data_IF_096843738655
#
_entry.id   IF_096843738655
#
_cell.length_a   1.000
_cell.length_b   1.000
_cell.length_c   1.000
_cell.angle_alpha   90.00
_cell.angle_beta   90.00
_cell.angle_gamma   90.00
#
_symmetry.space_group_name_H-M   'P 1'
#
loop_
_entity.id
_entity.type
_entity.pdbx_description
1 polymer ?
#
# COMPACT_ATOMS: atom_id res chain seq x y z
N UNK A 1 43.57 12.65 56.27
CA UNK A 1 42.65 11.70 55.04
C UNK A 1 41.43 11.53 54.41
N UNK A 2 41.05 12.42 53.68
CA UNK A 2 39.29 12.56 53.18
C UNK A 2 39.27 11.53 52.09
N UNK A 3 38.53 10.72 51.71
CA UNK A 3 38.70 10.09 50.28
C UNK A 3 37.22 10.48 49.96
N UNK A 4 37.72 11.36 48.46
CA UNK A 4 36.46 11.68 47.70
C UNK A 4 35.66 10.53 47.37
N UNK A 5 34.39 10.66 47.26
CA UNK A 5 33.92 9.13 46.25
C UNK A 5 33.56 9.66 44.73
N UNK A 6 34.46 8.80 44.40
CA UNK A 6 33.50 8.76 42.62
C UNK A 6 32.06 8.35 42.76
N UNK A 7 31.75 9.19 41.96
CA UNK A 7 29.95 9.34 41.65
C UNK A 7 30.09 8.73 39.93
N UNK A 8 29.81 7.46 40.12
CA UNK A 8 29.55 6.58 38.18
C UNK A 8 28.46 7.46 37.81
N UNK A 9 28.03 7.66 36.91
CA UNK A 9 27.14 8.62 36.28
C UNK A 9 26.85 7.22 35.50
N UNK A 10 26.34 6.04 35.08
CA UNK A 10 25.82 5.29 34.26
C UNK A 10 25.02 6.07 33.15
N UNK A 11 25.45 6.23 31.96
CA UNK A 11 24.54 6.69 31.05
C UNK A 11 23.80 5.48 30.58
N UNK A 12 22.33 6.29 30.52
CA UNK A 12 21.55 5.33 30.05
C UNK A 12 21.37 5.90 28.29
N UNK A 13 22.34 4.61 26.88
CA UNK A 13 21.65 5.11 26.01
C UNK A 13 20.60 4.56 25.59
N UNK A 14 19.88 5.49 25.33
CA UNK A 14 18.19 5.64 24.86
C UNK A 14 18.43 4.80 23.24
N UNK A 15 18.60 4.01 23.01
CA UNK A 15 18.48 3.01 21.53
C UNK A 15 17.21 3.86 21.10
N UNK A 16 16.71 4.97 20.39
CA UNK A 16 15.95 5.43 20.01
C UNK A 16 15.99 4.76 18.78
N UNK A 17 15.00 3.21 18.48
CA UNK A 17 14.86 2.69 16.99
C UNK A 17 13.62 3.23 16.06
N UNK A 18 14.66 3.63 15.06
CA UNK A 18 13.63 4.17 13.78
C UNK A 18 12.93 3.09 13.91
N UNK A 19 11.47 3.06 13.95
CA UNK A 19 9.98 2.61 13.51
C UNK A 19 10.22 3.44 12.31
N UNK A 20 9.99 2.40 11.28
CA UNK A 20 9.91 3.35 10.01
C UNK A 20 7.99 3.57 9.80
N UNK A 21 7.90 5.25 10.27
CA UNK A 21 6.71 5.83 10.54
C UNK A 21 5.92 5.06 9.48
N UNK A 22 4.34 4.47 9.56
CA UNK A 22 3.68 3.97 8.58
C UNK A 22 2.93 5.05 8.10
N UNK A 23 3.54 6.55 8.16
CA UNK A 23 3.14 8.15 8.12
C UNK A 23 3.05 7.89 6.35
N UNK A 24 2.67 7.95 5.40
CA UNK A 24 2.12 8.03 3.91
C UNK A 24 2.09 6.93 3.02
N UNK A 25 2.10 5.72 3.52
CA UNK A 25 1.55 4.37 3.21
C UNK A 25 0.37 4.47 2.33
N UNK A 26 0.31 4.14 1.10
CA UNK A 26 -0.72 4.00 0.09
C UNK A 26 -1.65 2.88 1.18
N UNK A 27 -3.16 3.24 1.51
CA UNK A 27 -3.97 2.34 2.13
C UNK A 27 -5.24 2.20 1.45
N UNK A 28 -5.28 0.55 0.94
CA UNK A 28 -6.39 0.39 0.23
C UNK A 28 -7.56 -0.16 0.94
N UNK A 29 -8.50 1.30 0.83
CA UNK A 29 -9.60 1.15 2.08
C UNK A 29 -11.12 -0.12 1.55
N UNK A 30 -11.26 -0.27 0.23
CA UNK A 30 -11.67 -0.97 -0.19
C UNK A 30 -11.41 -1.42 -1.68
N UNK A 31 -11.88 -2.48 -2.28
CA UNK A 31 -11.72 -2.88 -3.67
C UNK A 31 -12.86 -3.98 -3.52
N UNK A 32 -13.76 -4.39 -4.82
CA UNK A 32 -14.12 -4.86 -5.26
C UNK A 32 -14.03 -5.71 -6.93
N UNK A 33 -14.13 -6.57 -7.36
CA UNK A 33 -13.83 -7.03 -8.72
C UNK A 33 -15.40 -7.90 -9.33
N UNK A 34 -15.82 -7.24 -10.08
CA UNK A 34 -16.84 -7.66 -11.26
C UNK A 34 -16.08 -8.65 -12.59
N UNK A 35 -16.92 -10.07 -12.88
CA UNK A 35 -16.52 -10.45 -13.99
C UNK A 35 -16.98 -9.80 -15.25
N UNK A 36 -16.32 -9.80 -16.49
CA UNK A 36 -16.98 -8.82 -17.78
C UNK A 36 -16.76 -10.02 -18.85
N UNK A 37 -17.74 -10.41 -19.37
CA UNK A 37 -17.10 -12.02 -20.43
C UNK A 37 -16.40 -12.71 -19.86
N UNK A 38 -14.97 -12.79 -20.67
CA UNK A 38 -13.70 -13.25 -19.99
C UNK A 38 -13.01 -13.35 -19.27
N UNK A 39 -12.87 -11.68 -18.94
CA UNK A 39 -11.97 -10.82 -17.69
C UNK A 39 -12.72 -10.69 -16.83
N UNK A 40 -11.94 -9.60 -15.83
CA UNK A 40 -12.43 -8.95 -15.15
C UNK A 40 -12.28 -7.94 -14.95
N UNK A 41 -13.16 -6.94 -14.32
CA UNK A 41 -12.94 -5.40 -13.81
C UNK A 41 -12.85 -5.22 -12.63
N UNK A 42 -11.61 -4.63 -11.91
CA UNK A 42 -11.50 -4.53 -10.32
C UNK A 42 -11.52 -2.86 -10.17
N UNK A 43 -12.44 -2.40 -9.09
CA UNK A 43 -12.71 -1.21 -8.82
C UNK A 43 -12.14 -0.87 -7.46
N UNK A 44 -10.73 0.08 -7.27
CA UNK A 44 -9.71 -0.18 -6.03
C UNK A 44 -9.79 1.21 -5.42
N UNK A 45 -10.39 1.24 -4.21
CA UNK A 45 -10.65 2.72 -3.73
C UNK A 45 -9.37 3.16 -2.83
N UNK A 46 -8.21 3.93 -2.79
CA UNK A 46 -7.30 4.10 -2.40
C UNK A 46 -7.62 5.48 -0.89
N UNK A 47 -7.11 5.23 -0.10
CA UNK A 47 -6.57 6.40 0.59
C UNK A 47 -4.80 7.13 0.66
N UNK A 48 -4.89 8.00 0.94
CA UNK A 48 -2.81 8.36 1.11
C UNK A 48 -2.88 10.01 1.60
N UNK A 49 -1.60 10.50 1.96
CA UNK A 49 -1.73 11.45 2.38
C UNK A 49 -1.09 12.51 1.53
N UNK A 50 -1.54 12.37 0.12
CA UNK A 50 -1.16 13.62 -1.15
C UNK A 50 -0.82 14.79 -1.08
N UNK A 51 0.32 14.95 -1.37
CA UNK A 51 0.58 16.35 -1.09
C UNK A 51 1.13 17.30 -2.41
N UNK A 52 0.96 16.60 -3.27
CA UNK A 52 0.71 17.35 -4.69
C UNK A 52 1.78 16.10 -5.25
N UNK A 53 1.83 17.30 -6.74
CA UNK A 53 2.91 15.99 -7.49
C UNK A 53 4.34 15.79 -6.96
N UNK A 54 4.93 16.13 -5.94
CA UNK A 54 5.82 15.28 -5.56
C UNK A 54 6.10 14.13 -4.21
N UNK A 55 4.83 13.75 -4.03
CA UNK A 55 4.49 12.60 -3.16
C UNK A 55 2.66 12.42 -3.19
N UNK A 56 2.26 11.25 -4.29
CA UNK A 56 1.37 10.96 -3.83
C UNK A 56 0.71 9.52 -4.75
N UNK A 57 -0.55 8.83 -4.29
CA UNK A 57 -0.39 7.80 -4.92
C UNK A 57 -0.36 7.44 -6.30
N UNK A 58 0.86 6.52 -6.63
CA UNK A 58 0.96 6.99 -8.43
C UNK A 58 0.45 5.38 -8.74
N UNK A 59 0.16 4.54 -8.11
CA UNK A 59 -0.24 2.84 -8.63
C UNK A 59 -0.82 2.15 -8.20
N UNK A 60 -2.02 1.10 -8.61
CA UNK A 60 -2.25 0.05 -7.79
C UNK A 60 -1.97 -1.52 -8.72
N UNK A 61 -1.85 -2.52 -8.30
CA UNK A 61 -1.58 -3.56 -9.09
C UNK A 61 -2.73 -4.85 -8.57
N UNK A 62 -2.83 -5.26 -9.54
CA UNK A 62 -3.54 -7.15 -9.49
C UNK A 62 -2.68 -8.00 -9.52
N UNK A 63 -3.02 -9.14 -8.28
CA UNK A 63 -1.71 -10.30 -7.99
C UNK A 63 -2.37 -11.07 -7.91
N UNK A 64 -2.19 -12.67 -8.72
CA UNK A 64 -2.23 -13.99 -8.22
C UNK A 64 -1.66 -14.59 -6.87
N UNK A 65 -2.67 -15.23 -6.32
CA UNK A 65 -1.61 -16.12 -5.07
C UNK A 65 -0.34 -16.55 -5.07
N UNK A 66 0.11 -17.16 -6.07
CA UNK A 66 1.49 -17.25 -6.79
C UNK A 66 2.27 -15.86 -6.90
N UNK A 67 1.71 -14.67 -6.49
CA UNK A 67 2.66 -13.72 -6.84
C UNK A 67 2.94 -13.32 -8.54
N UNK A 68 1.98 -14.03 -9.52
CA UNK A 68 2.07 -13.14 -11.22
C UNK A 68 1.52 -11.67 -10.57
N UNK A 69 2.25 -11.32 -11.89
CA UNK A 69 1.49 -9.76 -11.96
C UNK A 69 0.21 -10.01 -12.79
N UNK A 70 -0.95 -9.60 -12.68
CA UNK A 70 -2.19 -10.28 -14.15
C UNK A 70 -2.70 -8.59 -14.53
N UNK A 71 -2.20 -7.60 -13.50
CA UNK A 71 -2.28 -6.16 -14.18
C UNK A 71 -2.40 -5.12 -13.47
N UNK A 72 -2.16 -3.70 -13.95
CA UNK A 72 -1.74 -2.88 -13.09
C UNK A 72 -2.38 -1.46 -13.65
N UNK A 73 -2.36 -0.27 -12.62
CA UNK A 73 -3.39 0.57 -12.87
C UNK A 73 -2.50 1.91 -12.55
N UNK A 74 -1.93 2.42 -13.52
CA UNK A 74 -1.00 3.52 -13.24
C UNK A 74 -2.08 4.96 -13.00
N UNK A 75 -2.01 6.05 -12.28
CA UNK A 75 -2.27 6.99 -11.44
C UNK A 75 -1.45 7.87 -11.71
N UNK A 76 -2.23 8.90 -12.65
CA UNK A 76 -1.21 10.47 -13.15
C UNK A 76 -1.67 11.71 -13.09
N UNK A 77 -2.28 11.47 -11.26
CA UNK A 77 -2.32 12.77 -11.07
C UNK A 77 -2.55 12.90 -9.34
N UNK A 78 -1.93 13.62 -8.16
CA UNK A 78 -2.10 14.06 -7.16
C UNK A 78 -3.94 14.08 -6.99
N UNK A 79 -4.22 13.24 -5.93
CA UNK A 79 -5.64 13.42 -5.03
C UNK A 79 -5.85 13.87 -3.91
N UNK A 80 -4.97 15.52 -3.79
CA UNK A 80 -4.97 15.87 -2.40
C UNK A 80 -6.48 16.57 -1.99
N UNK A 81 -7.51 16.59 -2.87
CA UNK A 81 -8.85 16.95 -2.27
C UNK A 81 -9.92 15.96 -2.88
N UNK A 82 -9.53 14.50 -3.29
CA UNK A 82 -10.51 13.28 -3.49
C UNK A 82 -10.13 12.29 -2.73
N UNK A 83 -10.24 12.29 -1.21
CA UNK A 83 -9.84 11.33 -0.33
C UNK A 83 -10.83 10.99 0.26
N UNK A 84 -11.34 9.83 0.91
CA UNK A 84 -10.56 8.35 -0.32
C UNK A 84 -11.11 8.66 -2.05
N UNK A 85 -10.32 7.77 -2.70
CA UNK A 85 -10.77 7.92 -4.61
C UNK A 85 -10.50 6.36 -4.81
N UNK A 86 -11.40 6.45 -5.80
CA UNK A 86 -11.89 5.15 -6.63
C UNK A 86 -11.34 4.97 -7.73
N UNK A 87 -10.82 4.04 -8.04
CA UNK A 87 -10.12 4.09 -9.64
C UNK A 87 -10.36 2.56 -10.52
N UNK A 88 -10.87 2.26 -11.44
CA UNK A 88 -10.88 1.33 -12.10
C UNK A 88 -10.16 0.63 -13.14
N UNK A 89 -9.89 -0.99 -13.33
CA UNK A 89 -8.87 -1.39 -14.27
C UNK A 89 -9.90 -2.81 -14.69
N UNK A 90 -10.03 -2.54 -15.94
CA UNK A 90 -10.95 -3.35 -16.69
C UNK A 90 -10.43 -4.12 -18.19
N UNK A 91 -10.50 -5.42 -18.33
CA UNK A 91 -9.73 -6.33 -19.23
C UNK A 91 -8.87 -6.83 -18.46
N UNK A 92 -8.64 -7.52 -16.97
CA UNK A 92 -8.19 -7.98 -16.33
C UNK A 92 -8.01 -9.47 -16.68
N UNK A 93 -7.37 -10.13 -17.26
CA UNK A 93 -6.72 -11.59 -16.81
C UNK A 93 -6.91 -12.54 -15.94
N UNK A 94 -8.02 -13.34 -15.32
CA UNK A 94 -7.66 -13.91 -14.32
C UNK A 94 -7.66 -15.55 -14.43
N UNK A 95 -6.80 -16.26 -14.29
CA UNK A 95 -7.47 -18.03 -14.42
C UNK A 95 -8.36 -18.44 -13.75
N UNK A 96 -9.37 -19.10 -14.36
CA UNK A 96 -10.85 -19.72 -14.08
C UNK A 96 -10.35 -20.39 -12.77
N UNK A 97 -9.39 -20.87 -12.19
CA UNK A 97 -8.92 -21.45 -11.45
C UNK A 97 -8.36 -20.78 -10.44
N UNK A 98 -8.34 -19.76 -10.01
CA UNK A 98 -8.31 -18.70 -9.09
C UNK A 98 -9.58 -17.96 -8.28
N UNK A 99 -9.66 -17.91 -7.13
CA UNK A 99 -10.83 -17.59 -6.32
C UNK A 99 -10.91 -16.23 -5.44
N UNK A 100 -9.58 -15.93 -5.63
CA UNK A 100 -9.30 -14.40 -5.54
C UNK A 100 -7.41 -14.07 -5.78
N UNK A 101 -7.88 -12.62 -5.34
CA UNK A 101 -6.41 -12.03 -6.08
C UNK A 101 -5.92 -11.09 -4.90
N UNK A 102 -4.65 -10.76 -4.78
CA UNK A 102 -3.74 -9.52 -3.93
C UNK A 102 -4.04 -8.10 -4.52
N UNK A 103 -4.17 -7.11 -4.19
CA UNK A 103 -4.29 -5.61 -4.56
C UNK A 103 -2.94 -5.20 -3.71
N UNK A 104 -2.17 -4.42 -4.32
CA UNK A 104 -1.16 -3.75 -3.72
C UNK A 104 -0.89 -2.48 -4.38
N UNK A 105 -0.98 -1.51 -3.48
CA UNK A 105 -0.60 0.35 -3.93
C UNK A 105 0.85 0.60 -3.65
N UNK A 106 1.24 1.73 -4.30
CA UNK A 106 2.67 2.31 -4.09
C UNK A 106 1.92 4.05 -4.25
N UNK A 107 3.04 4.65 -3.62
CA UNK A 107 3.50 5.66 -3.65
C UNK A 107 4.51 6.63 -4.60
N UNK A 108 4.62 7.55 -4.62
CA UNK A 108 5.53 8.08 -5.76
C UNK A 108 6.83 8.57 -4.75
N UNK A 109 7.16 8.08 -3.52
CA UNK A 109 8.08 7.93 -3.03
C UNK A 109 8.67 7.25 -2.00
N UNK A 110 8.13 6.94 -1.39
CA UNK A 110 8.61 5.24 -0.70
C UNK A 110 8.36 3.90 -1.59
N UNK A 111 7.34 3.97 -2.51
CA UNK A 111 7.44 2.92 -3.28
C UNK A 111 5.98 2.27 -2.65
N UNK A 112 5.96 0.57 -2.57
CA UNK A 112 5.23 -0.36 -2.63
C UNK A 112 5.01 -0.20 -1.35
N UNK A 113 3.34 -0.32 -0.85
CA UNK A 113 3.15 -0.51 0.56
C UNK A 113 3.12 -1.64 1.25
N UNK A 114 3.61 -2.28 1.82
CA UNK A 114 3.79 -3.39 2.93
C UNK A 114 2.23 -3.97 3.03
N UNK A 115 1.43 -3.19 2.70
CA UNK A 115 -0.08 -3.88 2.72
C UNK A 115 -0.47 -4.14 1.49
N UNK A 116 -1.37 -5.27 1.66
CA UNK A 116 -2.00 -6.08 0.29
C UNK A 116 -3.61 -6.30 0.78
N UNK A 117 -4.31 -5.99 -0.18
CA UNK A 117 -5.75 -6.40 -0.16
C UNK A 117 -6.41 -7.41 -0.48
N UNK A 118 -6.40 -8.50 0.05
CA UNK A 118 -7.56 -10.01 -0.55
C UNK A 118 -8.86 -9.72 -1.29
N UNK A 119 -9.07 -9.75 -2.39
CA UNK A 119 -10.06 -9.65 -3.07
C UNK A 119 -10.86 -10.89 -3.43
N UNK A 120 -12.22 -11.80 -3.28
CA UNK A 120 -12.55 -12.66 -3.81
C UNK A 120 -13.15 -12.63 -4.89
N UNK A 121 -12.84 -13.68 -5.76
CA UNK A 121 -13.53 -13.47 -6.63
C UNK A 121 -15.15 -14.16 -6.96
N UNK A 122 -16.50 -13.31 -6.89
CA UNK A 122 -17.57 -14.17 -7.33
C UNK A 122 -17.49 -14.61 -8.19
N UNK A 123 -18.32 -16.54 -8.14
CA UNK A 123 -18.23 -17.16 -9.14
C UNK A 123 -19.70 -17.10 -9.43
#
# INVERSE_FOLDING_TARGET
MYRKPVMTFALLAAVFGWLPALAGEVEIVGASARKAGSSWTFSVTLRHADTGWDHYADLWQVFSPGGELLGERVLLHPHVDEQPFTRSLSGVQVPESLDEVFIRARDSVHGVSPLSFEVRLPR
#
